data_IF_987964959661
#
_entry.id   IF_987964959661
#
_cell.length_a   1.000
_cell.length_b   1.000
_cell.length_c   1.000
_cell.angle_alpha   90.00
_cell.angle_beta   90.00
_cell.angle_gamma   90.00
#
_symmetry.space_group_name_H-M   'P 1'
#
loop_
_entity.id
_entity.type
_entity.pdbx_description
1 polymer ?
#
# COMPACT_ATOMS: atom_id res chain seq x y z
N UNK A 1 -22.15 0.97 -9.85
CA UNK A 1 -20.52 1.37 -9.62
C UNK A 1 -19.82 0.01 -9.60
N UNK A 2 -19.17 0.03 -10.56
CA UNK A 2 -18.08 -0.92 -10.55
C UNK A 2 -16.55 -1.23 -9.61
N UNK A 3 -16.27 -1.40 -8.56
CA UNK A 3 -15.39 -1.45 -8.16
C UNK A 3 -13.89 -2.24 -8.73
N UNK A 4 -12.89 -1.90 -9.11
CA UNK A 4 -12.22 -2.68 -9.98
C UNK A 4 -11.06 -3.65 -8.89
N UNK A 5 -10.31 -4.36 -9.64
CA UNK A 5 -9.54 -5.36 -8.46
C UNK A 5 -8.33 -3.76 -7.96
N UNK A 6 -7.98 -3.58 -8.79
CA UNK A 6 -7.36 -2.12 -8.15
C UNK A 6 -7.55 -1.49 -7.45
N UNK A 7 -8.73 -0.97 -7.44
CA UNK A 7 -9.58 -0.36 -6.09
C UNK A 7 -9.64 -1.14 -4.61
N UNK A 8 -10.22 -2.38 -5.00
CA UNK A 8 -10.43 -3.13 -3.98
C UNK A 8 -8.88 -3.14 -2.75
N UNK A 9 -7.71 -3.37 -3.65
CA UNK A 9 -6.42 -3.82 -3.89
C UNK A 9 -5.56 -2.63 -2.63
N UNK A 10 -6.69 -1.03 -3.33
CA UNK A 10 -5.98 0.03 -2.56
C UNK A 10 -6.33 0.11 -1.39
N UNK A 11 -7.44 -0.21 -1.57
CA UNK A 11 -8.41 -0.28 -0.32
C UNK A 11 -7.92 -0.71 0.97
N UNK A 12 -7.69 -2.41 0.51
CA UNK A 12 -6.71 -2.99 1.51
C UNK A 12 -5.51 -2.83 2.26
N UNK A 13 -4.68 -1.65 1.00
CA UNK A 13 -3.45 -1.23 1.47
C UNK A 13 -3.68 -0.45 2.25
N UNK A 14 -4.33 0.48 2.00
CA UNK A 14 -4.62 1.53 2.86
C UNK A 14 -5.05 1.35 4.32
N UNK A 15 -6.07 0.20 4.62
CA UNK A 15 -6.60 -0.26 5.74
C UNK A 15 -5.65 -0.80 6.76
N UNK A 16 -4.85 -1.30 6.30
CA UNK A 16 -3.67 -2.28 6.53
C UNK A 16 -2.82 -1.79 7.61
N UNK A 17 -2.07 -0.22 6.78
CA UNK A 17 -1.24 0.97 6.50
C UNK A 17 -1.66 1.52 8.13
N UNK A 18 -3.11 1.69 8.12
CA UNK A 18 -3.62 2.11 8.90
C UNK A 18 -3.68 1.83 10.49
N UNK A 19 -4.22 0.43 10.31
CA UNK A 19 -4.24 -0.37 11.35
C UNK A 19 -2.79 -0.54 11.92
N UNK A 20 -1.98 -1.01 11.19
CA UNK A 20 -0.65 -1.32 11.56
C UNK A 20 -0.04 0.00 12.73
N UNK A 21 -0.07 1.17 11.64
CA UNK A 21 0.48 2.53 12.38
C UNK A 21 2.19 2.21 12.04
N UNK A 22 2.58 1.65 11.42
CA UNK A 22 4.34 1.42 11.06
C UNK A 22 4.59 1.40 9.74
N UNK A 23 5.85 0.97 9.07
CA UNK A 23 6.09 0.95 7.60
C UNK A 23 6.05 -0.06 6.87
N UNK A 24 5.07 -0.76 6.03
CA UNK A 24 5.29 -2.02 5.66
C UNK A 24 6.21 -2.02 4.39
N UNK A 25 6.59 -3.17 4.54
CA UNK A 25 7.49 -3.43 2.84
C UNK A 25 6.45 -4.09 1.72
N UNK A 26 7.14 -3.59 1.07
CA UNK A 26 5.80 -4.64 -0.52
C UNK A 26 5.90 -5.68 -0.20
N UNK A 27 6.57 -6.72 0.16
CA UNK A 27 6.63 -7.89 0.18
C UNK A 27 5.71 -8.33 1.55
N UNK A 28 5.37 -7.66 2.68
CA UNK A 28 4.29 -7.62 3.48
C UNK A 28 3.25 -7.25 3.14
N UNK A 29 2.80 -6.07 2.29
CA UNK A 29 1.59 -6.12 1.66
C UNK A 29 1.16 -6.96 1.04
N UNK A 30 2.08 -7.80 0.13
CA UNK A 30 1.88 -8.72 -0.80
C UNK A 30 1.52 -10.10 -0.53
N UNK A 31 2.02 -10.33 1.13
CA UNK A 31 1.76 -11.57 2.05
C UNK A 31 0.65 -11.65 2.50
N UNK A 32 0.53 -10.33 2.94
CA UNK A 32 -0.78 -10.31 4.32
C UNK A 32 -2.25 -10.15 3.64
N UNK A 33 -1.73 -9.53 2.41
CA UNK A 33 -3.25 -8.75 1.57
C UNK A 33 -3.20 -9.33 0.70
N UNK A 34 -2.54 -10.52 0.39
CA UNK A 34 -3.18 -11.27 -1.11
C UNK A 34 -2.85 -10.70 -2.57
N UNK A 35 -2.26 -9.79 -2.48
CA UNK A 35 -2.30 -9.06 -3.73
C UNK A 35 -1.21 -8.92 -4.18
N UNK A 36 -0.93 -9.28 -5.80
CA UNK A 36 0.44 -9.33 -6.58
C UNK A 36 1.38 -8.50 -6.46
N UNK A 37 2.28 -9.11 -6.35
CA UNK A 37 3.65 -7.72 -5.94
C UNK A 37 3.52 -6.96 -7.37
N UNK A 38 3.28 -7.55 -8.61
CA UNK A 38 3.65 -6.25 -9.68
C UNK A 38 2.70 -5.44 -9.61
N UNK A 39 1.20 -5.04 -8.92
CA UNK A 39 0.31 -4.73 -8.36
C UNK A 39 0.81 -3.18 -7.68
N UNK A 40 1.67 -3.66 -6.48
CA UNK A 40 1.67 -2.97 -5.31
C UNK A 40 2.18 -1.42 -6.12
N UNK A 41 3.60 -1.69 -6.67
CA UNK A 41 4.02 0.03 -7.27
C UNK A 41 2.92 0.82 -7.91
N UNK A 42 2.14 -0.25 -8.61
CA UNK A 42 1.18 0.94 -9.46
C UNK A 42 -0.03 1.53 -8.30
N UNK A 43 0.12 0.91 -7.60
CA UNK A 43 -1.29 1.32 -6.36
C UNK A 43 -0.51 2.32 -5.97
N UNK A 44 0.37 2.26 -4.79
CA UNK A 44 1.28 2.98 -3.77
C UNK A 44 1.46 4.28 -4.60
N UNK A 45 1.46 4.05 -6.22
CA UNK A 45 2.31 5.60 -6.57
C UNK A 45 0.88 6.24 -6.35
N UNK A 46 -0.21 5.69 -6.78
CA UNK A 46 -1.25 6.73 -6.80
C UNK A 46 -1.96 7.04 -5.57
N UNK A 47 -1.44 6.07 -4.52
CA UNK A 47 -1.67 7.10 -3.02
C UNK A 47 -1.01 8.20 -2.53
N UNK A 48 0.13 7.79 -3.00
CA UNK A 48 1.07 7.92 -2.31
C UNK A 48 1.11 9.64 -3.21
N UNK A 49 0.44 9.78 -4.47
CA UNK A 49 0.25 11.22 -5.46
C UNK A 49 -0.84 11.96 -4.76
N UNK A 50 -1.63 11.19 -4.20
CA UNK A 50 -2.82 11.43 -3.57
C UNK A 50 -2.60 12.11 -1.78
N UNK A 51 -1.45 11.92 -1.22
CA UNK A 51 -0.84 12.23 0.09
C UNK A 51 -1.76 11.48 0.74
N UNK A 52 -1.83 9.88 0.83
CA UNK A 52 -3.00 9.38 1.80
C UNK A 52 -1.59 8.45 2.31
N UNK A 53 -0.54 7.56 1.65
CA UNK A 53 0.52 7.52 2.39
C UNK A 53 2.15 7.78 2.17
N UNK A 54 3.09 7.16 2.82
CA UNK A 54 4.26 7.89 2.25
C UNK A 54 4.92 6.63 1.73
N UNK A 55 6.22 6.92 1.21
CA UNK A 55 7.22 5.68 0.55
C UNK A 55 8.62 5.93 1.44
N UNK A 56 9.14 5.36 2.12
CA UNK A 56 10.11 5.34 2.60
C UNK A 56 11.13 4.24 1.99
N UNK A 57 12.31 5.08 1.30
CA UNK A 57 13.03 4.51 0.50
C UNK A 57 14.48 3.99 2.19
N UNK A 58 14.96 3.01 1.41
CA UNK A 58 16.43 2.58 2.31
C UNK A 58 16.00 1.00 2.42
N UNK A 59 17.40 0.63 3.09
CA UNK A 59 17.37 -0.72 3.26
C UNK A 59 16.07 -2.02 3.83
N UNK A 60 15.34 -1.44 4.41
CA UNK A 60 13.89 -1.72 4.93
C UNK A 60 12.80 -0.66 4.01
N UNK A 61 12.96 0.08 2.86
CA UNK A 61 11.78 0.21 2.11
C UNK A 61 10.59 -0.18 2.50
N UNK A 62 9.52 1.11 2.26
CA UNK A 62 8.09 0.17 2.58
C UNK A 62 7.37 1.66 2.14
N UNK A 63 6.20 1.46 2.77
CA UNK A 63 4.89 1.82 2.94
C UNK A 63 4.64 2.63 4.46
N UNK A 64 3.64 3.93 4.71
CA UNK A 64 3.84 3.92 5.56
C UNK A 64 1.98 4.69 5.25
N UNK A 65 1.37 4.85 6.36
CA UNK A 65 0.09 6.45 6.25
C UNK A 65 0.67 7.31 6.58
N UNK A 66 0.17 8.53 5.41
CA UNK A 66 1.19 9.81 5.75
C UNK A 66 0.56 10.50 6.93
N UNK A 67 -0.77 9.82 7.84
CA UNK A 67 -0.83 10.82 9.18
C UNK A 67 -0.46 10.03 10.33
#
# INVERSE_FOLDING_TARGET
MQLTSTTDYAIRIVCYLAAQRQMISTSELSQKLSVPSSYIPKITKKLKQAGIIEACEGIKGGYQIAK
#
